data_IF_827458512434
#
_entry.id   IF_827458512434
#
_cell.length_a   1.000
_cell.length_b   1.000
_cell.length_c   1.000
_cell.angle_alpha   90.00
_cell.angle_beta   90.00
_cell.angle_gamma   90.00
#
_symmetry.space_group_name_H-M   'P 1'
#
loop_
_entity.id
_entity.type
_entity.pdbx_description
1 polymer ?
#
# COMPACT_ATOMS: atom_id res chain seq x y z
N UNK A 1 -2.45 19.32 -24.94
CA UNK A 1 -1.33 19.70 -24.66
C UNK A 1 -1.46 20.10 -23.13
N UNK A 2 -1.32 19.39 -22.03
CA UNK A 2 -1.55 19.75 -20.53
C UNK A 2 -0.07 20.12 -20.07
N UNK A 3 0.35 21.31 -19.94
CA UNK A 3 1.58 21.97 -19.07
C UNK A 3 1.99 21.18 -18.58
N UNK A 4 3.00 20.24 -17.55
CA UNK A 4 3.53 20.09 -17.03
C UNK A 4 4.05 20.80 -15.72
N UNK A 5 3.43 21.61 -14.88
CA UNK A 5 4.20 22.86 -13.81
C UNK A 5 5.27 21.87 -12.74
N UNK A 6 6.91 22.59 -13.28
CA UNK A 6 7.58 21.64 -12.55
C UNK A 6 7.49 21.58 -11.24
N UNK A 7 7.24 20.54 -10.38
CA UNK A 7 7.28 20.29 -8.82
C UNK A 7 8.85 20.97 -8.15
N UNK A 8 8.57 22.31 -7.43
CA UNK A 8 9.21 23.05 -6.32
C UNK A 8 10.38 22.34 -5.51
N UNK A 9 11.73 22.45 -6.01
CA UNK A 9 12.30 21.66 -5.11
C UNK A 9 12.05 21.65 -3.45
N UNK A 10 11.42 20.49 -2.83
CA UNK A 10 11.33 20.48 -1.46
C UNK A 10 12.58 21.78 -0.75
N UNK A 11 11.83 22.55 -0.20
CA UNK A 11 12.68 23.09 0.74
C UNK A 11 13.91 22.61 1.61
N UNK A 12 14.53 22.89 1.91
CA UNK A 12 15.39 21.54 2.74
C UNK A 12 15.41 22.66 4.08
N UNK A 13 14.65 21.95 4.79
CA UNK A 13 13.60 22.63 5.85
C UNK A 13 15.03 22.10 6.90
N UNK A 14 15.90 22.83 7.67
CA UNK A 14 17.19 22.99 8.26
C UNK A 14 16.78 21.98 9.48
N UNK A 15 17.15 20.49 9.31
CA UNK A 15 17.06 19.55 10.04
C UNK A 15 17.26 19.88 11.25
N UNK A 16 15.95 20.39 12.11
CA UNK A 16 16.37 20.16 13.70
C UNK A 16 17.16 18.72 14.53
N UNK A 17 18.02 19.35 15.23
CA UNK A 17 19.28 17.87 15.38
C UNK A 17 17.93 16.87 16.28
N UNK A 18 17.37 16.23 16.11
CA UNK A 18 16.43 14.99 17.08
C UNK A 18 17.64 14.25 18.25
N UNK A 19 17.03 13.80 19.57
CA UNK A 19 17.79 13.50 20.49
C UNK A 19 18.80 12.47 20.48
N UNK A 20 18.63 11.54 19.38
CA UNK A 20 19.81 10.77 19.59
C UNK A 20 20.95 11.76 18.40
N UNK A 21 20.94 12.81 17.44
CA UNK A 21 22.10 13.61 16.89
C UNK A 21 22.37 14.49 17.32
N UNK A 22 21.65 14.95 18.60
CA UNK A 22 22.19 15.86 19.46
C UNK A 22 23.17 14.99 20.93
N UNK A 23 22.85 13.98 21.04
CA UNK A 23 23.71 12.82 21.91
C UNK A 23 24.68 12.96 21.26
N UNK A 24 25.19 12.41 19.89
CA UNK A 24 26.24 12.09 19.14
C UNK A 24 27.06 13.43 19.20
N UNK A 25 26.75 14.44 18.93
CA UNK A 25 27.61 15.90 19.15
C UNK A 25 27.92 16.04 20.81
N UNK A 26 27.30 15.77 21.84
CA UNK A 26 27.55 16.22 22.63
C UNK A 26 28.38 15.31 23.38
N UNK A 27 28.22 13.60 23.38
CA UNK A 27 29.46 12.96 23.32
C UNK A 27 30.61 12.78 22.50
N UNK A 28 30.97 13.37 21.32
CA UNK A 28 31.87 13.63 20.43
C UNK A 28 32.35 14.84 20.92
N UNK A 29 32.05 16.03 21.60
CA UNK A 29 32.61 17.47 22.27
C UNK A 29 33.12 16.94 23.39
N UNK A 30 32.36 16.03 24.33
CA UNK A 30 32.81 15.66 25.69
C UNK A 30 34.11 14.66 25.51
N UNK A 31 34.01 13.99 24.42
CA UNK A 31 34.97 12.87 24.29
C UNK A 31 36.55 14.09 23.48
N UNK A 32 36.19 14.63 22.73
CA UNK A 32 37.29 15.73 22.12
C UNK A 32 37.72 16.29 23.49
N UNK A 33 37.34 17.01 24.25
CA UNK A 33 37.71 18.09 25.48
C UNK A 33 38.39 17.03 26.30
N UNK A 34 37.96 16.18 26.54
CA UNK A 34 38.45 14.77 27.36
C UNK A 34 39.89 14.34 27.21
N UNK A 35 40.58 13.70 25.54
CA UNK A 35 41.18 13.98 24.70
C UNK A 35 42.41 14.99 24.89
N UNK A 36 41.82 15.87 24.55
CA UNK A 36 42.73 17.50 24.69
C UNK A 36 43.02 17.79 26.32
N UNK A 37 42.58 17.50 27.58
CA UNK A 37 42.79 17.58 28.77
C UNK A 37 43.97 16.72 29.43
N UNK A 38 44.12 15.86 28.53
CA UNK A 38 45.35 14.69 28.60
C UNK A 38 46.70 15.43 27.69
N UNK A 39 46.79 16.48 27.07
CA UNK A 39 47.42 17.20 26.26
C UNK A 39 47.92 18.20 26.82
N UNK A 40 48.16 18.53 28.98
CA UNK A 40 47.82 19.53 30.21
C UNK A 40 49.75 19.60 29.65
N UNK A 41 50.00 20.88 30.20
CA UNK A 41 51.38 21.79 29.90
C UNK A 41 52.33 21.19 30.48
N UNK A 42 51.95 20.02 31.70
CA UNK A 42 53.22 19.45 33.02
C UNK A 42 53.25 18.32 32.32
N UNK A 43 52.57 17.41 30.99
CA UNK A 43 53.22 16.25 30.60
C UNK A 43 53.97 16.45 29.26
N UNK A 44 53.70 18.25 28.79
CA UNK A 44 54.44 18.31 27.26
C UNK A 44 55.83 18.93 28.20
N UNK A 45 55.66 19.64 29.18
CA UNK A 45 57.15 20.27 30.06
C UNK A 45 57.70 18.95 30.61
N UNK A 46 57.63 18.04 30.69
CA UNK A 46 58.12 16.74 31.34
C UNK A 46 58.88 15.71 29.94
N UNK A 47 58.18 16.17 29.04
CA UNK A 47 59.04 15.65 27.37
C UNK A 47 59.67 16.77 26.79
N UNK A 48 59.68 18.21 27.30
CA UNK A 48 60.60 18.75 26.89
C UNK A 48 61.40 19.92 27.75
N UNK A 49 62.41 19.13 28.68
CA UNK A 49 63.05 19.78 29.95
C UNK A 49 64.04 20.57 29.95
N UNK A 50 64.42 20.62 28.64
CA UNK A 50 65.56 21.88 28.27
C UNK A 50 64.82 23.26 27.85
N UNK A 51 63.55 23.03 27.40
CA UNK A 51 62.76 24.42 26.78
C UNK A 51 61.60 24.98 27.87
N UNK A 52 61.38 23.95 28.75
CA UNK A 52 60.53 24.17 29.65
C UNK A 52 61.50 25.31 30.88
N UNK A 53 63.10 24.82 30.91
CA UNK A 53 63.54 25.93 31.49
C UNK A 53 64.22 27.26 31.29
N UNK A 54 63.80 26.52 29.70
CA UNK A 54 64.78 28.06 28.49
C UNK A 54 63.86 29.44 28.15
N UNK A 55 62.73 28.48 27.99
CA UNK A 55 61.32 29.41 27.36
C UNK A 55 60.20 28.78 27.10
N UNK A 56 59.95 29.07 28.78
CA UNK A 56 58.39 28.44 29.47
C UNK A 56 57.65 29.28 28.93
N UNK A 57 57.49 30.66 28.36
CA UNK A 57 56.14 31.26 27.79
C UNK A 57 55.86 30.72 26.42
N UNK A 58 56.67 30.35 25.46
CA UNK A 58 57.25 29.92 23.85
C UNK A 58 56.25 28.90 24.07
N UNK A 59 56.81 27.50 25.04
CA UNK A 59 56.23 26.20 25.14
C UNK A 59 54.85 26.28 25.81
N UNK A 60 54.34 27.06 26.64
CA UNK A 60 53.25 27.45 27.31
C UNK A 60 51.85 28.06 25.42
N UNK A 61 52.65 29.04 24.95
CA UNK A 61 51.63 29.39 23.82
C UNK A 61 52.21 28.05 22.72
N UNK A 62 52.82 27.38 22.10
CA UNK A 62 52.91 26.32 21.25
C UNK A 62 51.57 25.27 21.90
N UNK A 63 52.15 24.51 22.94
CA UNK A 63 50.73 23.89 23.70
C UNK A 63 49.68 24.31 23.61
N UNK A 64 49.07 25.60 23.81
CA UNK A 64 47.84 26.19 23.77
C UNK A 64 47.60 26.41 22.31
N UNK A 65 48.44 26.61 21.07
CA UNK A 65 48.15 26.71 19.94
C UNK A 65 47.68 25.43 19.29
N UNK A 66 48.29 24.37 19.83
CA UNK A 66 48.69 22.84 19.15
C UNK A 66 47.24 22.46 20.01
N UNK A 67 46.65 22.60 20.88
CA UNK A 67 45.56 22.51 21.10
C UNK A 67 44.01 23.19 21.03
N UNK A 68 44.32 24.30 20.38
CA UNK A 68 42.90 25.13 20.17
C UNK A 68 43.19 24.39 18.16
N UNK A 69 44.80 24.51 17.41
CA UNK A 69 44.13 24.31 16.56
C UNK A 69 43.87 22.72 16.11
N UNK A 70 43.99 21.83 16.99
CA UNK A 70 43.66 20.23 16.73
C UNK A 70 42.08 20.42 17.47
N UNK A 71 41.48 21.12 18.11
CA UNK A 71 40.23 21.54 19.02
C UNK A 71 39.31 21.72 17.86
N UNK A 72 39.80 22.90 17.10
CA UNK A 72 39.09 23.53 15.82
C UNK A 72 39.25 22.47 14.29
N UNK A 73 40.13 22.02 14.38
CA UNK A 73 40.28 21.22 12.68
C UNK A 73 39.04 19.80 13.15
N UNK A 74 39.76 19.36 14.35
CA UNK A 74 38.42 18.08 14.62
C UNK A 74 36.99 18.54 14.50
N UNK A 75 36.66 19.38 15.41
CA UNK A 75 35.33 19.66 15.10
C UNK A 75 34.31 20.58 13.72
N UNK A 76 35.78 20.83 12.98
CA UNK A 76 35.53 21.68 11.70
C UNK A 76 35.20 19.81 10.55
N UNK A 77 36.47 19.19 10.58
CA UNK A 77 36.52 18.12 10.27
C UNK A 77 35.08 17.15 10.57
N UNK A 78 34.33 16.82 12.20
CA UNK A 78 33.46 16.71 12.30
C UNK A 78 32.19 16.96 12.02
N UNK A 79 31.85 18.49 11.78
CA UNK A 79 30.93 19.17 11.07
C UNK A 79 30.78 18.66 9.46
N UNK A 80 32.09 18.86 8.60
CA UNK A 80 31.87 18.42 7.56
C UNK A 80 31.27 16.63 7.15
N UNK A 81 31.48 15.77 7.66
CA UNK A 81 31.59 14.53 8.06
C UNK A 81 30.36 14.55 7.94
N UNK A 82 29.36 15.20 9.03
CA UNK A 82 27.77 14.74 9.28
C UNK A 82 27.01 15.50 8.10
N UNK A 83 27.57 16.59 7.30
CA UNK A 83 26.79 17.27 6.39
C UNK A 83 27.29 16.38 5.22
N UNK A 84 28.39 15.33 4.96
CA UNK A 84 28.37 14.90 3.37
C UNK A 84 28.07 13.36 3.46
N UNK A 85 27.79 13.13 5.03
CA UNK A 85 27.16 11.79 5.14
C UNK A 85 25.23 11.67 5.62
N UNK A 86 24.84 12.84 5.54
CA UNK A 86 23.65 13.47 5.91
C UNK A 86 23.23 12.51 7.45
N UNK A 87 23.79 12.78 8.29
CA UNK A 87 23.70 11.74 9.72
C UNK A 87 22.87 12.37 9.83
N UNK A 88 22.41 13.48 10.16
CA UNK A 88 21.27 14.28 11.05
C UNK A 88 20.25 13.77 10.54
N UNK A 89 19.65 13.51 9.01
CA UNK A 89 18.36 13.80 9.12
C UNK A 89 18.20 12.00 8.86
N UNK A 90 19.37 11.10 8.71
CA UNK A 90 19.30 9.50 8.79
C UNK A 90 19.50 9.12 10.27
N UNK A 91 19.41 9.80 11.59
CA UNK A 91 19.57 9.61 12.45
C UNK A 91 17.85 9.97 12.78
N UNK A 92 17.08 11.18 12.25
CA UNK A 92 15.88 11.77 12.48
C UNK A 92 14.67 10.73 12.36
N UNK A 93 15.57 10.34 10.84
CA UNK A 93 14.49 9.20 10.45
C UNK A 93 14.47 7.85 10.86
N UNK A 94 15.32 7.55 11.46
CA UNK A 94 15.28 6.49 12.33
C UNK A 94 14.89 6.44 13.63
N UNK A 95 14.83 7.89 14.11
CA UNK A 95 13.54 8.07 15.02
C UNK A 95 12.15 8.19 15.05
N UNK A 96 12.51 8.74 13.50
CA UNK A 96 11.01 8.77 13.43
C UNK A 96 10.09 6.96 13.17
N UNK A 97 11.10 6.36 12.65
CA UNK A 97 11.09 4.71 12.57
C UNK A 97 10.36 3.79 14.02
N UNK A 98 11.62 4.20 14.91
CA UNK A 98 11.40 3.74 16.30
C UNK A 98 9.92 4.51 16.78
N UNK A 99 9.64 5.66 16.99
CA UNK A 99 8.33 6.24 17.40
C UNK A 99 6.99 5.39 16.90
N UNK A 100 7.07 5.15 15.52
CA UNK A 100 6.20 4.71 14.49
C UNK A 100 5.91 3.01 15.06
N UNK A 101 6.89 2.04 15.23
CA UNK A 101 6.94 0.62 15.94
C UNK A 101 7.23 0.80 17.26
N UNK A 102 7.21 1.45 17.95
CA UNK A 102 6.61 1.79 19.76
C UNK A 102 4.93 1.90 19.47
N UNK A 103 4.30 3.11 18.55
CA UNK A 103 3.17 3.17 18.72
C UNK A 103 2.07 1.86 18.23
N UNK A 104 2.87 1.70 17.52
CA UNK A 104 2.45 0.44 16.87
C UNK A 104 2.11 -0.73 17.83
N UNK A 105 3.22 -0.99 18.43
CA UNK A 105 3.35 -2.26 19.51
C UNK A 105 2.40 -1.30 20.52
N UNK A 106 2.00 -0.24 21.02
CA UNK A 106 1.30 -0.08 22.07
C UNK A 106 -0.54 0.22 21.68
N UNK A 107 -0.62 0.31 20.15
CA UNK A 107 -2.01 -0.35 19.79
C UNK A 107 -2.32 -1.47 20.09
N UNK A 108 -0.93 -2.63 19.22
CA UNK A 108 -1.75 -4.11 19.40
C UNK A 108 -1.65 -4.31 20.66
N UNK A 109 -1.18 -3.75 22.30
CA UNK A 109 -0.81 -4.31 23.24
C UNK A 109 -2.69 -3.58 24.09
N UNK A 110 -2.90 -2.73 23.34
CA UNK A 110 -3.83 -2.05 24.17
C UNK A 110 -5.19 -2.81 23.25
N UNK A 111 -5.40 -3.46 21.87
CA UNK A 111 -6.65 -3.85 21.12
C UNK A 111 -6.17 -5.54 22.46
N UNK A 112 -5.47 -6.30 22.20
CA UNK A 112 -5.21 -7.53 23.11
C UNK A 112 -5.60 -7.18 24.79
N UNK A 113 -5.55 -5.96 25.63
CA UNK A 113 -5.97 -5.92 26.66
C UNK A 113 -7.78 -5.39 26.63
N UNK A 114 -8.05 -5.02 25.33
CA UNK A 114 -9.92 -4.65 25.23
C UNK A 114 -10.16 -6.17 25.23
N UNK A 115 -9.87 -7.03 24.32
CA UNK A 115 -10.10 -8.34 23.80
C UNK A 115 -10.34 -9.30 24.91
N UNK A 116 -8.92 -9.00 25.79
CA UNK A 116 -9.00 -10.21 27.59
C UNK A 116 -9.98 -9.28 28.03
N UNK A 117 -10.47 -8.05 27.66
CA UNK A 117 -11.69 -7.47 28.91
C UNK A 117 -12.83 -8.17 28.18
N UNK A 118 -13.24 -7.99 26.65
CA UNK A 118 -14.41 -8.56 26.23
C UNK A 118 -14.25 -9.87 26.25
N UNK A 119 -13.61 -11.04 26.58
CA UNK A 119 -13.90 -12.57 26.89
C UNK A 119 -13.80 -12.40 28.47
N UNK A 120 -13.65 -11.66 29.44
CA UNK A 120 -13.94 -11.72 30.59
C UNK A 120 -15.10 -11.28 30.99
N UNK A 121 -15.89 -10.67 30.04
CA UNK A 121 -17.52 -9.92 30.46
C UNK A 121 -18.31 -10.90 30.26
N UNK A 122 -17.84 -11.80 29.33
CA UNK A 122 -18.70 -12.89 28.94
C UNK A 122 -18.74 -14.06 29.84
N UNK A 123 -18.02 -13.84 30.90
CA UNK A 123 -17.35 -15.15 31.90
C UNK A 123 -18.10 -14.59 33.24
N UNK A 124 -19.27 -14.13 33.71
CA UNK A 124 -19.80 -14.51 34.42
C UNK A 124 -20.51 -15.45 34.80
N UNK A 125 -20.31 -16.29 35.72
CA UNK A 125 -20.55 -17.63 35.77
C UNK A 125 -21.84 -18.57 36.28
N UNK A 126 -22.58 -19.08 35.92
CA UNK A 126 -23.95 -19.99 36.28
C UNK A 126 -23.08 -20.82 36.18
N UNK A 127 -22.72 -21.91 36.90
CA UNK A 127 -23.04 -23.62 37.86
C UNK A 127 -21.51 -24.19 37.16
N UNK A 128 -21.85 -24.85 38.64
CA UNK A 128 -20.95 -25.99 39.03
C UNK A 128 -20.44 -27.24 37.65
N UNK A 129 -19.13 -27.45 37.96
CA UNK A 129 -18.70 -28.44 37.33
C UNK A 129 -17.12 -29.18 37.49
N UNK A 130 -16.80 -29.15 39.25
CA UNK A 130 -15.65 -29.92 39.03
C UNK A 130 -15.82 -31.18 38.52
N UNK A 131 -14.93 -31.43 37.67
CA UNK A 131 -14.08 -32.65 37.39
C UNK A 131 -12.38 -32.70 37.13
N UNK A 132 -11.84 -33.32 38.11
CA UNK A 132 -10.38 -33.41 37.99
C UNK A 132 -10.39 -34.35 37.31
N UNK A 133 -9.54 -34.29 35.71
CA UNK A 133 -8.72 -35.12 34.63
C UNK A 133 -7.34 -34.30 34.57
N UNK A 134 -6.52 -35.41 35.33
CA UNK A 134 -5.39 -35.86 36.01
C UNK A 134 -4.85 -36.44 34.81
N UNK A 135 -4.12 -36.18 33.44
CA UNK A 135 -3.23 -36.72 32.36
C UNK A 135 -2.04 -36.43 32.42
N UNK A 136 -0.68 -36.67 33.28
CA UNK A 136 0.46 -36.70 32.42
C UNK A 136 1.04 -38.07 32.13
N UNK A 137 1.30 -36.96 30.55
CA UNK A 137 1.89 -37.79 29.85
C UNK A 137 3.45 -37.57 29.09
N UNK A 138 4.42 -38.00 29.74
CA UNK A 138 5.60 -37.60 29.75
C UNK A 138 6.38 -37.73 28.22
N UNK A 139 6.34 -36.79 27.54
CA UNK A 139 6.90 -36.97 26.35
C UNK A 139 8.35 -36.22 26.36
N UNK A 140 9.26 -37.20 26.73
CA UNK A 140 10.72 -36.71 26.56
C UNK A 140 11.27 -37.15 25.14
N UNK A 141 11.37 -36.09 24.42
CA UNK A 141 12.03 -36.02 23.20
C UNK A 141 13.08 -35.27 23.12
N UNK A 142 14.23 -36.01 24.02
CA UNK A 142 15.77 -35.71 23.36
C UNK A 142 16.19 -35.87 22.13
N UNK A 143 15.90 -34.71 21.68
CA UNK A 143 16.98 -34.71 20.00
C UNK A 143 18.00 -33.57 19.97
N UNK A 144 19.24 -34.18 19.50
CA UNK A 144 20.30 -34.13 19.67
C UNK A 144 20.70 -32.95 18.22
N UNK A 145 21.27 -31.67 18.28
CA UNK A 145 22.32 -32.06 17.30
C UNK A 145 22.41 -30.56 16.72
N UNK A 146 23.91 -30.13 16.99
CA UNK A 146 24.39 -29.05 16.00
C UNK A 146 23.74 -27.51 15.94
N UNK A 147 24.80 -26.81 17.18
CA UNK A 147 24.98 -25.58 17.05
C UNK A 147 25.43 -25.55 15.81
N UNK A 148 25.17 -24.74 14.40
CA UNK A 148 25.14 -24.61 12.98
C UNK A 148 26.22 -23.17 13.49
N UNK A 149 27.52 -23.68 12.86
CA UNK A 149 28.78 -22.70 12.74
C UNK A 149 28.06 -21.38 11.85
N UNK A 150 28.35 -20.15 12.22
CA UNK A 150 27.78 -19.02 12.33
C UNK A 150 27.78 -18.71 10.69
N UNK A 151 26.44 -18.75 10.09
CA UNK A 151 26.07 -18.20 8.94
C UNK A 151 26.25 -16.58 9.29
N UNK A 152 26.29 -15.45 8.92
CA UNK A 152 26.04 -14.40 9.35
C UNK A 152 25.10 -14.15 9.26
N UNK A 153 23.93 -13.88 10.19
CA UNK A 153 22.23 -13.61 10.39
C UNK A 153 22.14 -12.21 9.34
N UNK A 154 21.32 -12.96 8.33
CA UNK A 154 21.01 -11.82 7.40
C UNK A 154 20.68 -10.25 8.02
N UNK A 155 20.43 -9.24 7.05
CA UNK A 155 20.24 -7.92 7.94
C UNK A 155 18.46 -8.16 8.14
N UNK A 156 18.09 -9.24 7.77
CA UNK A 156 16.17 -9.06 8.31
C UNK A 156 15.99 -11.15 8.13
N UNK A 157 15.41 -11.22 8.87
CA UNK A 157 14.90 -12.45 8.93
C UNK A 157 13.47 -12.86 8.09
N UNK A 158 13.52 -11.46 7.21
CA UNK A 158 12.23 -11.96 5.95
C UNK A 158 12.39 -12.50 4.71
N UNK A 159 11.97 -13.04 4.48
CA UNK A 159 12.48 -14.43 3.36
C UNK A 159 12.05 -13.38 1.83
N UNK A 160 12.60 -13.75 1.10
CA UNK A 160 12.83 -13.00 -0.13
C UNK A 160 11.35 -12.76 -0.68
N UNK A 161 10.89 -13.86 -0.58
CA UNK A 161 9.17 -13.75 -0.72
C UNK A 161 7.95 -12.32 -0.20
N UNK A 162 8.50 -12.27 1.05
CA UNK A 162 7.83 -11.36 1.64
C UNK A 162 8.28 -10.47 1.69
N UNK A 163 9.50 -9.74 1.05
CA UNK A 163 9.90 -8.33 0.56
C UNK A 163 9.44 -8.53 -0.79
N UNK A 164 9.37 -9.42 -1.74
CA UNK A 164 8.80 -9.20 -3.17
C UNK A 164 7.16 -8.74 -3.08
N UNK A 165 6.21 -9.79 -2.04
CA UNK A 165 5.37 -9.13 -1.93
C UNK A 165 5.09 -7.83 -1.29
N UNK A 166 5.89 -7.52 -0.31
CA UNK A 166 5.46 -6.37 0.07
C UNK A 166 5.76 -5.53 -0.67
N UNK A 167 6.67 -5.34 -1.33
CA UNK A 167 6.72 -4.26 -2.57
C UNK A 167 5.59 -4.26 -3.42
N UNK A 168 5.21 -5.45 -4.23
CA UNK A 168 4.19 -5.41 -5.25
C UNK A 168 2.84 -5.42 -4.59
N UNK A 169 2.11 -5.79 -3.34
CA UNK A 169 1.53 -5.72 -2.92
C UNK A 169 0.66 -4.28 -3.00
N UNK A 170 1.31 -3.09 -3.00
CA UNK A 170 0.72 -2.00 -2.90
C UNK A 170 0.20 -1.94 -4.71
N UNK A 171 1.20 -1.38 -5.58
CA UNK A 171 1.00 -1.92 -7.30
C UNK A 171 -0.18 -3.00 -7.43
N UNK A 172 0.00 -4.15 -6.93
CA UNK A 172 -0.99 -5.20 -7.18
C UNK A 172 -2.22 -4.65 -6.92
N UNK A 173 -2.39 -4.34 -5.52
CA UNK A 173 -3.85 -3.82 -4.74
C UNK A 173 -4.53 -2.57 -6.40
N UNK A 174 -3.66 -1.62 -6.61
CA UNK A 174 -4.43 -0.62 -7.31
C UNK A 174 -4.54 -1.27 -8.92
N UNK A 175 -4.47 -2.47 -9.03
CA UNK A 175 -4.44 -2.68 -10.19
C UNK A 175 -5.74 -3.63 -10.27
N UNK A 176 -5.95 -4.55 -9.00
CA UNK A 176 -6.91 -5.05 -8.58
C UNK A 176 -8.18 -4.00 -8.78
N UNK A 177 -8.14 -2.81 -7.71
CA UNK A 177 -9.31 -1.93 -8.23
C UNK A 177 -9.42 -1.79 -9.06
N UNK A 178 -8.96 -1.71 -10.28
CA UNK A 178 -9.06 -1.37 -11.23
C UNK A 178 -9.99 -2.09 -12.11
N UNK A 179 -9.48 -3.47 -12.52
CA UNK A 179 -10.04 -4.66 -13.20
C UNK A 179 -11.24 -4.87 -12.84
N UNK A 180 -11.16 -4.67 -11.23
CA UNK A 180 -12.99 -5.29 -10.31
C UNK A 180 -13.95 -3.78 -10.97
N UNK A 181 -13.38 -2.79 -10.92
CA UNK A 181 -14.24 -1.85 -11.13
C UNK A 181 -15.05 -2.10 -12.71
N UNK A 182 -13.70 -1.79 -13.67
CA UNK A 182 -13.83 -2.43 -14.99
C UNK A 182 -15.00 -3.37 -15.13
N UNK A 183 -14.86 -4.50 -14.22
CA UNK A 183 -15.28 -5.71 -14.71
C UNK A 183 -17.05 -5.62 -14.08
N UNK A 184 -17.15 -5.03 -12.90
CA UNK A 184 -18.20 -4.79 -12.45
C UNK A 184 -19.00 -3.63 -13.49
N UNK A 185 -18.15 -2.39 -13.81
CA UNK A 185 -19.22 -1.55 -15.21
C UNK A 185 -19.26 -2.65 -16.68
N UNK A 186 -18.60 -3.40 -17.13
CA UNK A 186 -19.02 -4.43 -17.58
C UNK A 186 -20.05 -5.31 -17.79
N UNK A 187 -20.27 -5.84 -16.44
CA UNK A 187 -21.19 -6.91 -15.86
C UNK A 187 -22.61 -6.20 -15.99
N UNK A 188 -22.84 -4.53 -15.59
CA UNK A 188 -23.80 -3.91 -15.52
C UNK A 188 -24.33 -3.72 -16.50
N UNK A 189 -23.36 -3.03 -17.74
CA UNK A 189 -23.54 -3.14 -19.61
C UNK A 189 -24.36 -4.48 -19.75
N UNK A 190 -23.60 -5.35 -19.58
CA UNK A 190 -24.40 -6.53 -20.28
C UNK A 190 -25.47 -7.05 -19.31
N UNK A 191 -25.64 -6.66 -18.79
CA UNK A 191 -27.20 -6.99 -17.68
C UNK A 191 -28.09 -6.27 -18.79
N UNK A 192 -28.12 -4.81 -19.16
CA UNK A 192 -29.09 -4.20 -19.45
C UNK A 192 -29.02 -4.38 -20.93
N UNK A 193 -28.12 -4.50 -21.56
CA UNK A 193 -28.34 -5.50 -23.00
C UNK A 193 -29.27 -6.11 -23.04
N UNK A 194 -28.68 -7.28 -22.17
CA UNK A 194 -29.70 -8.81 -22.15
C UNK A 194 -31.30 -8.42 -21.94
N UNK A 195 -31.27 -7.18 -21.00
CA UNK A 195 -32.74 -6.71 -20.75
C UNK A 195 -33.27 -6.41 -22.12
N UNK A 196 -32.54 -5.03 -22.92
CA UNK A 196 -33.02 -4.63 -24.41
C UNK A 196 -33.14 -6.27 -25.19
N UNK A 197 -32.58 -6.70 -25.73
CA UNK A 197 -32.63 -7.78 -26.15
C UNK A 197 -33.52 -8.53 -26.15
N UNK A 198 -34.08 -9.39 -24.59
CA UNK A 198 -35.26 -10.17 -23.99
C UNK A 198 -36.16 -8.79 -24.58
N UNK A 199 -36.07 -7.70 -24.28
CA UNK A 199 -37.60 -6.78 -24.49
C UNK A 199 -38.13 -6.69 -26.37
N UNK A 200 -36.95 -6.48 -26.94
CA UNK A 200 -36.81 -6.68 -28.40
C UNK A 200 -37.46 -7.86 -29.48
N UNK A 201 -36.79 -9.40 -28.42
CA UNK A 201 -37.90 -10.27 -29.03
C UNK A 201 -38.78 -10.65 -28.81
N UNK A 202 -39.21 -10.04 -27.57
CA UNK A 202 -40.82 -10.09 -26.95
C UNK A 202 -41.48 -9.49 -28.43
N UNK A 203 -41.27 -7.94 -28.17
CA UNK A 203 -41.76 -7.40 -29.17
C UNK A 203 -41.60 -7.90 -30.63
N UNK A 204 -40.72 -8.62 -31.11
CA UNK A 204 -40.78 -9.25 -32.68
C UNK A 204 -41.80 -10.31 -32.58
N UNK A 205 -41.87 -10.90 -31.33
CA UNK A 205 -42.75 -12.10 -31.28
C UNK A 205 -44.33 -11.87 -31.57
N UNK A 206 -44.44 -10.90 -30.66
CA UNK A 206 -45.52 -9.51 -30.54
C UNK A 206 -46.29 -9.67 -31.71
N UNK A 207 -44.93 -8.71 -33.05
CA UNK A 207 -45.87 -8.59 -33.93
C UNK A 207 -45.75 -9.03 -34.84
N UNK A 208 -45.11 -10.97 -34.92
CA UNK A 208 -45.33 -11.96 -35.48
C UNK A 208 -46.46 -12.15 -35.70
N UNK A 209 -46.67 -12.37 -34.59
CA UNK A 209 -48.30 -13.04 -34.25
C UNK A 209 -49.58 -12.06 -34.49
N UNK A 210 -49.39 -11.00 -35.06
CA UNK A 210 -50.03 -9.87 -35.13
C UNK A 210 -50.01 -9.83 -36.68
N UNK A 211 -49.29 -10.50 -37.19
CA UNK A 211 -49.16 -10.35 -39.09
C UNK A 211 -49.82 -11.66 -39.50
N UNK A 212 -49.72 -12.55 -38.27
CA UNK A 212 -50.12 -13.81 -38.81
C UNK A 212 -51.73 -14.21 -38.51
N UNK A 213 -51.80 -12.85 -37.48
CA UNK A 213 -53.48 -13.16 -37.91
C UNK A 213 -53.69 -12.28 -38.52
N UNK A 214 -53.28 -11.20 -38.98
CA UNK A 214 -53.88 -9.90 -39.95
C UNK A 214 -53.63 -10.92 -41.23
N UNK A 215 -52.93 -11.58 -41.79
CA UNK A 215 -52.79 -12.97 -43.27
C UNK A 215 -53.68 -13.29 -42.87
N UNK A 216 -54.15 -14.43 -41.88
CA UNK A 216 -55.50 -15.30 -41.40
C UNK A 216 -56.51 -14.26 -41.65
N UNK A 217 -56.69 -13.08 -41.60
CA UNK A 217 -57.68 -12.25 -41.64
C UNK A 217 -57.63 -11.68 -43.29
N UNK A 218 -56.90 -11.22 -43.78
CA UNK A 218 -57.11 -11.13 -45.36
C UNK A 218 -57.17 -12.54 -46.25
N UNK A 219 -56.90 -13.96 -45.90
CA UNK A 219 -57.08 -15.07 -46.36
C UNK A 219 -58.65 -15.37 -46.31
N UNK A 220 -59.23 -15.15 -44.99
CA UNK A 220 -60.44 -15.88 -44.53
C UNK A 220 -61.53 -14.55 -45.47
N UNK A 221 -61.13 -13.29 -45.66
CA UNK A 221 -61.64 -12.12 -46.63
C UNK A 221 -62.11 -12.43 -47.98
N UNK A 222 -60.71 -13.19 -48.17
CA UNK A 222 -60.52 -13.55 -49.99
C UNK A 222 -61.26 -14.78 -50.16
N UNK A 223 -61.48 -15.84 -48.85
CA UNK A 223 -62.35 -17.29 -49.26
C UNK A 223 -63.79 -16.56 -49.10
N UNK A 224 -64.08 -15.35 -48.44
CA UNK A 224 -65.31 -14.98 -48.71
C UNK A 224 -66.19 -14.29 -49.87
N UNK A 225 -65.02 -13.80 -50.45
CA UNK A 225 -65.26 -12.79 -51.58
C UNK A 225 -65.08 -14.04 -53.03
N UNK A 226 -64.19 -14.65 -52.53
CA UNK A 226 -64.24 -15.82 -53.76
C UNK A 226 -65.67 -15.91 -54.78
N UNK A 227 -66.22 -16.33 -54.13
CA UNK A 227 -67.57 -16.86 -54.54
C UNK A 227 -68.27 -15.63 -55.24
N UNK A 228 -68.45 -15.00 -54.47
CA UNK A 228 -69.17 -13.21 -55.22
C UNK A 228 -68.29 -12.61 -56.40
N UNK A 229 -67.36 -12.87 -56.14
CA UNK A 229 -66.49 -12.74 -57.27
C UNK A 229 -66.94 -13.52 -58.79
N UNK A 230 -66.94 -14.62 -58.56
CA UNK A 230 -67.43 -15.92 -59.67
C UNK A 230 -68.76 -15.44 -59.69
N UNK A 231 -69.70 -15.31 -59.23
CA UNK A 231 -71.07 -14.64 -59.10
C UNK A 231 -71.12 -13.60 -60.19
N UNK A 232 -70.50 -12.78 -59.65
CA UNK A 232 -69.95 -10.92 -60.58
C UNK A 232 -69.40 -11.43 -61.82
N UNK A 233 -68.89 -12.24 -62.24
CA UNK A 233 -68.20 -12.45 -63.62
C UNK A 233 -68.93 -13.05 -63.93
N UNK A 234 -69.56 -13.81 -63.67
CA UNK A 234 -70.89 -14.58 -64.08
C UNK A 234 -72.11 -13.86 -65.03
N UNK A 235 -72.19 -12.73 -64.02
CA UNK A 235 -73.42 -11.79 -64.26
C UNK A 235 -72.91 -10.57 -65.75
N UNK A 236 -71.54 -10.20 -65.42
CA UNK A 236 -70.80 -9.51 -66.23
C UNK A 236 -70.58 -9.99 -67.62
N UNK A 237 -70.63 -11.19 -68.15
CA UNK A 237 -70.21 -11.85 -68.80
C UNK A 237 -71.43 -12.02 -69.52
N UNK A 238 -73.15 -12.28 -68.74
CA UNK A 238 -74.56 -12.44 -69.41
C UNK A 238 -74.62 -10.75 -69.84
N UNK A 239 -74.30 -9.84 -69.55
CA UNK A 239 -74.67 -8.44 -69.73
C UNK A 239 -73.85 -8.03 -70.90
N UNK A 240 -72.55 -8.53 -70.98
CA UNK A 240 -71.81 -8.30 -72.30
C UNK A 240 -72.37 -8.72 -73.02
N UNK A 241 -73.03 -10.14 -73.20
CA UNK A 241 -73.16 -10.74 -74.12
C UNK A 241 -75.11 -10.55 -74.67
N UNK A 242 -75.14 -10.05 -74.17
CA UNK A 242 -76.81 -9.10 -73.67
C UNK A 242 -76.76 -7.96 -74.48
N UNK A 243 -75.34 -7.53 -74.05
CA UNK A 243 -75.65 -5.72 -75.11
C UNK A 243 -74.63 -6.13 -76.44
N UNK A 244 -73.79 -6.87 -76.56
CA UNK A 244 -73.10 -7.30 -78.14
C UNK A 244 -74.39 -8.04 -78.83
N UNK A 245 -75.91 -8.37 -78.22
CA UNK A 245 -76.81 -8.77 -79.58
C UNK A 245 -77.98 -7.60 -79.65
N UNK A 246 -77.41 -6.29 -78.99
CA UNK A 246 -78.19 -5.19 -79.65
C UNK A 246 -77.71 -4.38 -80.40
N UNK A 247 -76.20 -4.75 -80.85
CA UNK A 247 -75.49 -3.71 -82.07
C UNK A 247 -75.36 -4.54 -82.95
#
# INVERSE_FOLDING_TARGET
MASEAPIPPAAVVGVAPGPRASRLQEIFGSCLERTLAKLSYDKVAGCFPTMARRAEPVLRQVQSQMVAKLHDKSTREFAAILQARDVVAKLNALEGLVARAQAEREKLEQQQQQRKGEEEEEQQPDGEGAERGNGNENGNGNGTGAGKAGVPTPPHLLSPQDILNAHLGAHLVAHRESLTARFETTQAQNALLAEHVRQQRAEVQQLLDQLDAAVGDVRAANAVLGPVVEELAGEARVVDGELKALE
#
